data_IF_235988312995
#
_entry.id   IF_235988312995
#
_cell.length_a   1.000
_cell.length_b   1.000
_cell.length_c   1.000
_cell.angle_alpha   90.00
_cell.angle_beta   90.00
_cell.angle_gamma   90.00
#
_symmetry.space_group_name_H-M   'P 1'
#
loop_
_entity.id
_entity.type
_entity.pdbx_description
1 polymer ?
#
# COMPACT_ATOMS: atom_id res chain seq x y z
N UNK A 1 8.39 36.83 3.15
CA UNK A 1 8.41 35.99 3.88
C UNK A 1 8.90 34.78 3.02
N UNK A 2 10.24 34.05 2.94
CA UNK A 2 10.45 32.99 1.97
C UNK A 2 9.83 31.74 3.10
N UNK A 3 9.62 30.51 2.43
CA UNK A 3 8.88 29.89 3.59
C UNK A 3 10.19 28.55 3.54
N UNK A 4 10.30 28.22 5.33
CA UNK A 4 11.60 27.44 5.61
C UNK A 4 11.22 26.54 5.16
N UNK A 5 12.84 25.96 4.45
CA UNK A 5 12.84 24.80 3.75
C UNK A 5 13.75 23.81 4.77
N UNK A 6 13.11 22.51 5.51
CA UNK A 6 14.32 21.89 5.87
C UNK A 6 15.29 21.19 5.06
N UNK A 7 16.54 21.00 5.87
CA UNK A 7 17.42 19.62 5.01
C UNK A 7 16.81 18.65 4.99
N UNK A 8 17.56 17.77 3.58
CA UNK A 8 16.93 16.72 3.21
C UNK A 8 16.72 15.39 4.44
N UNK A 9 17.87 15.45 5.43
CA UNK A 9 17.60 14.42 6.26
C UNK A 9 16.28 14.61 7.47
N UNK A 10 16.16 15.40 7.21
CA UNK A 10 14.96 15.83 8.48
C UNK A 10 13.35 16.24 7.54
N UNK A 11 13.20 16.44 5.92
CA UNK A 11 12.40 15.84 5.58
C UNK A 11 12.29 14.23 5.83
N UNK A 12 12.92 13.87 5.24
CA UNK A 12 13.22 12.02 5.54
C UNK A 12 12.09 11.50 7.08
N UNK A 13 12.70 12.37 8.33
CA UNK A 13 12.10 12.31 9.44
C UNK A 13 10.97 12.78 9.53
N UNK A 14 10.27 13.38 9.00
CA UNK A 14 8.94 13.85 8.97
C UNK A 14 7.73 13.23 7.94
N UNK A 15 7.79 11.90 7.44
CA UNK A 15 7.70 10.92 6.52
C UNK A 15 7.53 10.16 7.24
N UNK A 16 6.23 9.31 7.62
CA UNK A 16 5.83 8.42 8.58
C UNK A 16 5.36 6.79 8.36
N UNK A 17 5.46 6.40 6.84
CA UNK A 17 5.26 4.90 6.36
C UNK A 17 5.42 3.65 7.18
N UNK A 18 4.71 2.87 6.45
CA UNK A 18 4.18 1.51 7.16
C UNK A 18 3.64 0.49 6.25
N UNK A 19 4.10 -0.12 6.10
CA UNK A 19 3.35 -1.64 5.61
C UNK A 19 3.47 -2.62 6.69
N UNK A 20 2.28 -3.42 7.04
CA UNK A 20 2.52 -4.01 8.40
C UNK A 20 1.02 -4.99 8.45
N UNK A 21 1.35 -5.78 8.44
CA UNK A 21 -0.03 -6.73 8.71
C UNK A 21 -1.23 -6.50 10.15
N UNK A 22 -0.46 -5.71 11.04
CA UNK A 22 -1.18 -5.10 11.84
C UNK A 22 -2.38 -4.36 11.34
N UNK A 23 -3.93 -4.23 12.80
CA UNK A 23 -4.28 -3.20 12.86
C UNK A 23 -4.32 -1.77 12.26
N UNK A 24 -4.61 -0.67 11.77
CA UNK A 24 -4.28 0.33 11.45
C UNK A 24 -5.21 1.41 12.72
N UNK A 25 -4.35 2.20 13.41
CA UNK A 25 -4.82 2.55 14.64
C UNK A 25 -4.35 4.22 13.98
N UNK A 26 -6.04 4.86 13.67
CA UNK A 26 -6.11 6.33 13.41
C UNK A 26 -5.71 7.38 14.31
N UNK A 27 -5.92 7.21 15.41
CA UNK A 27 -5.36 8.42 16.70
C UNK A 27 -4.16 7.61 17.07
N UNK A 28 -3.36 6.66 17.00
CA UNK A 28 -2.05 6.89 16.78
C UNK A 28 -1.04 7.43 15.27
N UNK A 29 -1.79 7.19 14.21
CA UNK A 29 -1.37 7.76 13.11
C UNK A 29 -1.48 9.98 13.09
N UNK A 30 -2.72 9.74 13.89
CA UNK A 30 -3.07 11.03 14.59
C UNK A 30 -1.84 12.07 14.89
N UNK A 31 -1.26 11.27 15.86
CA UNK A 31 -0.47 12.16 16.97
C UNK A 31 0.97 12.09 16.31
N UNK A 32 1.39 11.23 15.03
CA UNK A 32 2.38 11.30 14.14
C UNK A 32 2.55 12.86 13.78
N UNK A 33 1.49 13.21 12.83
CA UNK A 33 1.39 14.39 12.19
C UNK A 33 0.67 15.07 12.96
N UNK A 34 0.71 15.37 13.71
CA UNK A 34 0.23 17.01 14.37
C UNK A 34 1.65 17.46 14.96
N UNK A 35 1.30 18.95 14.91
CA UNK A 35 2.60 19.98 14.60
C UNK A 35 1.66 21.13 15.36
N UNK A 36 2.88 21.80 16.06
CA UNK A 36 2.56 23.23 16.71
C UNK A 36 2.02 24.42 15.50
N UNK A 37 2.82 23.93 14.49
CA UNK A 37 2.90 25.16 13.26
C UNK A 37 1.77 24.78 12.53
N UNK A 38 1.22 23.98 12.60
CA UNK A 38 0.21 23.00 11.87
C UNK A 38 -1.70 23.45 12.24
N UNK A 39 -2.30 24.57 11.27
CA UNK A 39 -3.48 24.97 11.78
C UNK A 39 -4.66 23.50 11.06
N UNK A 40 -4.33 22.46 10.73
CA UNK A 40 -5.13 21.36 9.48
C UNK A 40 -3.96 20.12 9.68
N UNK A 41 -4.92 19.04 10.32
CA UNK A 41 -4.47 17.69 9.65
C UNK A 41 -5.61 17.03 8.39
N UNK A 42 -5.53 16.57 7.74
CA UNK A 42 -6.53 15.43 7.27
C UNK A 42 -6.37 14.70 6.91
N UNK A 43 -7.28 13.50 7.23
CA UNK A 43 -6.66 12.17 7.26
C UNK A 43 -7.70 11.69 5.36
N UNK A 44 -7.37 10.63 5.21
CA UNK A 44 -7.99 9.77 4.47
C UNK A 44 -7.69 8.21 5.07
N UNK A 45 -8.98 7.66 5.10
CA UNK A 45 -9.25 5.76 5.47
C UNK A 45 -9.73 5.26 4.43
N UNK A 46 -9.66 4.23 4.47
CA UNK A 46 -10.12 3.80 3.34
C UNK A 46 -10.29 2.48 3.92
N UNK A 47 -11.60 1.81 4.13
CA UNK A 47 -12.01 0.76 4.84
C UNK A 47 -12.51 -0.12 4.11
N UNK A 48 -12.49 -1.14 4.34
CA UNK A 48 -13.16 -2.83 3.84
C UNK A 48 -15.31 -2.50 3.77
N UNK A 49 -15.72 -2.65 2.84
CA UNK A 49 -16.89 -2.86 2.28
C UNK A 49 -17.43 -3.87 2.42
N UNK A 50 -18.65 -4.16 2.78
CA UNK A 50 -19.59 -5.14 2.78
C UNK A 50 -19.82 -6.56 1.70
N UNK A 51 -20.12 -5.20 0.44
CA UNK A 51 -20.11 -6.31 -0.72
C UNK A 51 -19.54 -4.98 -1.67
N UNK A 52 -19.28 -5.84 -2.85
CA UNK A 52 -19.01 -5.91 -4.10
C UNK A 52 -19.67 -5.96 -4.88
N UNK A 53 -20.37 -5.74 -6.51
CA UNK A 53 -20.98 -6.00 -7.47
C UNK A 53 -22.62 -6.60 -7.07
N UNK A 54 -22.90 -6.82 -5.69
CA UNK A 54 -23.96 -7.25 -5.15
C UNK A 54 -23.61 -8.41 -4.43
N UNK A 55 -22.58 -8.93 -4.41
CA UNK A 55 -21.74 -9.87 -3.92
C UNK A 55 -21.44 -9.54 -2.00
N UNK A 56 -21.65 -10.21 -1.34
CA UNK A 56 -21.36 -10.07 0.08
C UNK A 56 -19.77 -10.48 0.38
N UNK A 57 -19.22 -9.56 0.60
CA UNK A 57 -17.85 -9.35 1.40
C UNK A 57 -17.74 -9.79 2.87
N UNK A 58 -16.66 -10.91 2.91
CA UNK A 58 -16.79 -11.45 4.67
C UNK A 58 -15.14 -10.11 5.04
N UNK A 59 -14.28 -10.52 3.60
CA UNK A 59 -13.11 -9.86 4.26
C UNK A 59 -12.11 -9.76 3.19
N UNK A 60 -11.03 -8.71 2.91
CA UNK A 60 -9.92 -8.23 2.38
C UNK A 60 -9.21 -9.30 2.51
N UNK A 61 -7.97 -10.45 1.14
CA UNK A 61 -6.48 -10.33 1.67
C UNK A 61 -5.82 -9.11 1.06
N UNK A 62 -4.84 -8.96 1.72
CA UNK A 62 -3.79 -8.04 1.03
C UNK A 62 -2.28 -8.16 1.11
N UNK A 63 -2.21 -8.31 -0.40
CA UNK A 63 -0.65 -8.74 -0.62
C UNK A 63 0.32 -7.33 -1.03
N UNK A 64 1.82 -7.35 -0.65
CA UNK A 64 2.34 -5.94 -0.75
C UNK A 64 3.32 -6.47 -1.24
N UNK A 65 4.40 -6.31 -2.01
CA UNK A 65 6.05 -6.06 -2.15
C UNK A 65 6.61 -5.32 -0.98
N UNK A 66 6.76 -5.28 0.20
CA UNK A 66 6.68 -4.42 1.04
C UNK A 66 8.05 -3.26 0.88
N UNK A 67 9.00 -3.54 0.67
CA UNK A 67 10.10 -3.11 0.03
C UNK A 67 9.91 -1.79 -0.95
N UNK A 68 9.53 -2.19 -1.87
CA UNK A 68 9.06 -1.33 -3.21
C UNK A 68 7.79 -0.52 -2.65
N UNK A 69 6.80 -1.29 -1.84
CA UNK A 69 5.98 -0.52 -1.42
C UNK A 69 5.95 0.88 -0.53
N UNK A 70 6.68 0.54 0.53
CA UNK A 70 7.48 1.59 1.39
C UNK A 70 8.47 2.94 0.27
N UNK A 71 9.22 2.15 -0.72
CA UNK A 71 9.56 3.41 -1.20
C UNK A 71 8.87 4.04 -2.29
N UNK A 72 7.60 3.74 -2.69
CA UNK A 72 6.84 4.35 -3.77
C UNK A 72 6.19 5.32 -2.72
N UNK A 73 5.75 4.76 -1.45
CA UNK A 73 5.06 5.74 -0.46
C UNK A 73 6.12 6.77 -0.53
N UNK A 74 7.57 6.53 -0.36
CA UNK A 74 8.42 7.40 0.00
C UNK A 74 7.91 8.46 -1.24
N UNK A 75 8.33 8.23 -1.96
CA UNK A 75 8.39 8.79 -3.71
C UNK A 75 6.86 10.03 -3.29
N UNK A 76 6.00 9.09 -3.00
CA UNK A 76 4.19 9.85 -3.13
C UNK A 76 4.75 10.84 -2.11
N UNK A 77 5.33 10.64 -1.17
CA UNK A 77 5.48 12.05 0.34
C UNK A 77 6.36 13.12 -0.51
N UNK A 78 7.80 12.90 -1.19
CA UNK A 78 7.89 13.51 -1.75
C UNK A 78 7.87 14.39 -3.03
N UNK A 79 6.61 14.16 -3.77
CA UNK A 79 6.34 14.49 -4.68
C UNK A 79 4.92 15.46 -4.37
N UNK A 80 4.33 15.40 -3.01
CA UNK A 80 3.67 16.04 -2.41
C UNK A 80 4.13 17.51 -1.91
N UNK A 81 5.33 17.37 -1.37
CA UNK A 81 6.08 18.63 -0.57
C UNK A 81 6.50 18.96 -1.94
N UNK A 82 6.90 18.55 -3.31
CA UNK A 82 7.22 19.23 -4.41
C UNK A 82 6.39 20.25 -4.70
N UNK A 83 4.95 19.76 -4.50
CA UNK A 83 3.67 20.71 -5.07
C UNK A 83 3.40 21.58 -3.84
N UNK A 84 3.38 21.16 -2.57
CA UNK A 84 3.33 22.16 -1.41
C UNK A 84 4.36 21.90 -0.40
N UNK A 85 5.58 23.45 -0.75
CA UNK A 85 6.29 23.15 0.24
C UNK A 85 6.02 23.46 1.69
N UNK A 86 4.48 23.89 2.12
CA UNK A 86 4.38 24.33 3.13
C UNK A 86 4.07 23.19 4.14
N UNK A 87 3.54 21.49 3.99
CA UNK A 87 2.94 20.29 4.34
C UNK A 87 3.92 20.59 5.56
N UNK A 88 4.05 19.90 6.48
CA UNK A 88 5.02 19.45 7.59
C UNK A 88 5.42 18.12 7.53
N UNK A 89 4.23 17.33 8.56
CA UNK A 89 4.38 15.83 8.12
C UNK A 89 3.03 15.07 7.35
N UNK A 90 3.32 13.31 7.02
CA UNK A 90 2.88 13.22 6.06
C UNK A 90 3.16 11.99 6.36
N UNK A 91 1.96 10.96 6.72
CA UNK A 91 1.81 9.63 6.92
C UNK A 91 1.03 8.98 6.22
N UNK A 92 1.82 7.75 5.74
CA UNK A 92 1.09 6.72 4.56
C UNK A 92 1.17 4.96 5.41
N UNK A 93 -0.02 4.49 5.56
CA UNK A 93 -0.10 3.50 6.26
C UNK A 93 -0.69 2.29 5.52
N UNK A 94 -0.29 0.73 4.69
CA UNK A 94 -1.36 0.51 4.90
C UNK A 94 -1.12 -1.09 5.34
N UNK A 95 -2.38 -1.67 5.84
CA UNK A 95 -2.37 -3.05 6.32
C UNK A 95 -1.99 -3.97 5.14
N UNK A 96 -1.45 -4.94 5.54
CA UNK A 96 -1.16 -6.42 4.66
C UNK A 96 -2.22 -7.30 5.24
N UNK A 97 -2.27 -8.82 4.69
CA UNK A 97 -2.70 -9.35 5.51
C UNK A 97 -4.43 -9.63 5.43
N UNK A 98 -5.11 -10.03 6.33
CA UNK A 98 -6.31 -10.07 6.24
C UNK A 98 -7.31 -8.94 6.82
N UNK A 99 -7.88 -8.05 6.29
CA UNK A 99 -8.42 -6.86 6.77
C UNK A 99 -10.28 -7.37 6.45
N UNK A 100 -10.63 -6.98 7.95
CA UNK A 100 -12.32 -7.45 7.53
C UNK A 100 -13.13 -6.33 7.17
N UNK A 101 -14.33 -6.60 7.06
CA UNK A 101 -15.55 -5.59 6.99
C UNK A 101 -15.25 -4.70 7.76
N UNK A 102 -15.58 -2.97 7.86
CA UNK A 102 -15.41 -2.07 8.53
C UNK A 102 -14.23 -1.51 9.12
N UNK A 103 -12.99 -2.53 8.63
CA UNK A 103 -11.60 -2.25 8.95
C UNK A 103 -10.61 -1.51 7.97
N UNK A 104 -9.86 -0.34 8.71
CA UNK A 104 -9.02 0.80 7.70
C UNK A 104 -7.46 -0.55 6.78
N UNK A 105 -7.87 -0.41 5.88
CA UNK A 105 -6.54 -0.84 4.86
C UNK A 105 -5.85 -0.07 5.00
N UNK A 106 -5.48 1.31 4.40
CA UNK A 106 -4.78 2.27 3.73
C UNK A 106 -5.09 3.08 5.20
N UNK A 107 -4.35 4.25 5.70
CA UNK A 107 -4.87 5.55 6.43
C UNK A 107 -3.37 6.32 5.78
N UNK A 108 -4.00 7.84 5.37
CA UNK A 108 -3.06 8.72 4.97
C UNK A 108 -3.44 10.12 5.35
N UNK A 109 -2.52 10.38 6.21
CA UNK A 109 -2.23 11.58 6.95
C UNK A 109 -1.71 12.71 6.55
N UNK A 110 -1.95 14.12 6.43
CA UNK A 110 -1.15 15.48 6.53
C UNK A 110 -1.06 16.21 7.28
N UNK A 111 -0.64 16.77 7.49
CA UNK A 111 -0.71 18.15 8.08
C UNK A 111 0.27 19.31 7.26
N UNK A 112 -0.69 20.54 7.47
CA UNK A 112 -0.13 21.77 7.26
C UNK A 112 -0.60 22.88 8.35
N UNK A 113 0.22 24.21 7.86
CA UNK A 113 -0.82 25.43 8.52
C UNK A 113 -1.86 25.91 7.65
N UNK A 114 -2.34 25.37 6.80
CA UNK A 114 -3.74 25.57 6.44
C UNK A 114 -3.99 24.81 5.71
N UNK A 115 -5.42 24.39 5.84
CA UNK A 115 -6.79 22.82 5.89
C UNK A 115 -6.73 22.90 3.65
N UNK A 116 -6.20 24.08 3.48
CA UNK A 116 -6.27 23.84 1.83
C UNK A 116 -5.29 22.59 0.96
N UNK A 117 -4.47 23.12 1.79
CA UNK A 117 -2.74 22.03 1.48
C UNK A 117 -3.22 20.62 1.54
N UNK A 118 -3.41 20.73 3.53
CA UNK A 118 -3.99 19.45 3.39
C UNK A 118 -4.82 18.48 2.69
N UNK A 119 -5.94 18.91 2.64
CA UNK A 119 -6.89 18.29 2.10
C UNK A 119 -6.42 18.11 0.37
N UNK A 120 -5.90 19.06 -0.17
CA UNK A 120 -5.25 18.18 -1.61
C UNK A 120 -4.15 17.48 -1.76
N UNK A 121 -3.46 17.60 -0.76
CA UNK A 121 -2.05 16.47 -0.65
C UNK A 121 -3.03 15.27 -0.36
N UNK A 122 -3.66 15.48 0.74
CA UNK A 122 -4.46 13.43 1.14
C UNK A 122 -5.22 13.44 -0.22
N UNK A 123 -5.85 13.92 -0.92
CA UNK A 123 -6.63 13.28 -2.51
C UNK A 123 -5.32 13.26 -3.23
N UNK A 124 -4.25 14.00 -3.76
CA UNK A 124 -2.86 13.74 -4.37
C UNK A 124 -2.63 12.24 -3.62
N UNK A 125 -2.50 12.07 -2.96
CA UNK A 125 -1.62 10.94 -1.89
C UNK A 125 -2.19 9.46 -2.21
N UNK A 126 -3.87 9.50 -2.51
CA UNK A 126 -4.31 8.73 -2.04
C UNK A 126 -4.26 7.93 -3.62
N UNK A 127 -4.52 8.83 -4.24
CA UNK A 127 -4.99 8.54 -5.78
C UNK A 127 -3.52 8.27 -6.55
N UNK A 128 -2.32 9.14 -5.67
CA UNK A 128 -0.96 8.57 -6.26
C UNK A 128 -1.07 7.05 -6.04
N UNK A 129 -1.34 6.60 -4.35
CA UNK A 129 -0.56 5.34 -3.86
C UNK A 129 -1.48 4.17 -4.67
N UNK A 130 -2.88 4.26 -5.02
CA UNK A 130 -3.61 3.40 -5.88
C UNK A 130 -2.86 2.98 -7.05
N UNK A 131 -2.48 4.28 -7.95
CA UNK A 131 -1.82 4.37 -9.28
C UNK A 131 -0.18 3.71 -9.29
N UNK A 132 0.27 3.44 -8.21
CA UNK A 132 1.90 3.06 -8.17
C UNK A 132 2.29 2.18 -7.14
N UNK A 133 1.60 2.01 -6.36
CA UNK A 133 2.17 0.97 -5.07
C UNK A 133 1.55 -0.07 -5.38
N UNK A 134 2.80 -1.00 -5.12
CA UNK A 134 2.77 -3.11 -5.79
C UNK A 134 1.93 -3.10 -4.13
N UNK A 135 0.49 -3.15 -4.17
CA UNK A 135 -0.61 -3.69 -3.14
C UNK A 135 -1.43 -4.49 -4.23
N UNK A 136 -1.63 -5.51 -3.89
CA UNK A 136 -2.65 -6.49 -4.41
C UNK A 136 -3.82 -6.69 -3.05
N UNK A 137 -4.95 -6.76 -3.67
CA UNK A 137 -6.05 -7.28 -3.04
C UNK A 137 -6.78 -8.58 -3.59
N UNK A 138 -7.55 -9.40 -2.70
CA UNK A 138 -8.05 -10.35 -2.75
C UNK A 138 -9.53 -9.93 -2.01
N UNK A 139 -10.52 -10.32 -2.97
CA UNK A 139 -12.13 -10.52 -2.11
C UNK A 139 -12.26 -11.76 -1.85
N UNK A 140 -12.81 -11.83 -0.72
CA UNK A 140 -13.31 -12.84 0.21
C UNK A 140 -14.69 -13.00 0.38
N UNK A 141 -15.68 -13.74 -0.48
CA UNK A 141 -16.96 -13.91 -0.43
C UNK A 141 -17.60 -14.48 0.83
N UNK A 142 -18.85 -14.25 1.25
CA UNK A 142 -19.74 -15.54 1.99
C UNK A 142 -19.87 -16.64 1.24
N UNK A 143 -19.99 -17.99 1.49
CA UNK A 143 -20.17 -19.18 1.07
C UNK A 143 -18.81 -19.79 0.51
N UNK A 144 -19.63 -20.83 -0.21
CA UNK A 144 -18.38 -21.38 -1.02
C UNK A 144 -17.83 -20.52 -2.33
N UNK A 145 -18.17 -19.36 -2.72
CA UNK A 145 -17.38 -18.76 -3.45
C UNK A 145 -16.30 -18.49 -4.14
N UNK A 146 -15.51 -18.82 -4.99
CA UNK A 146 -14.22 -18.79 -5.22
C UNK A 146 -13.74 -17.41 -5.14
N UNK A 147 -12.45 -17.05 -4.19
CA UNK A 147 -11.95 -15.51 -4.27
C UNK A 147 -11.68 -15.16 -5.63
N UNK A 148 -11.59 -13.37 -5.58
CA UNK A 148 -10.84 -13.08 -6.38
C UNK A 148 -10.05 -11.88 -6.23
N UNK A 149 -9.27 -12.27 -7.42
CA UNK A 149 -8.03 -11.21 -7.12
C UNK A 149 -8.46 -9.72 -7.88
N UNK A 150 -8.21 -8.73 -7.74
CA UNK A 150 -8.08 -7.56 -8.27
C UNK A 150 -6.71 -6.69 -7.90
N UNK A 151 -6.35 -6.25 -9.27
CA UNK A 151 -5.52 -4.91 -9.50
C UNK A 151 -6.44 -3.86 -9.15
N UNK A 152 -5.84 -2.65 -8.48
CA UNK A 152 -6.64 -1.45 -8.55
C UNK A 152 -6.26 -1.02 -10.18
N UNK A 153 -7.85 -0.36 -10.37
CA UNK A 153 -7.79 0.17 -11.93
C UNK A 153 -7.17 1.56 -12.51
N UNK A 154 -6.62 1.82 -11.37
CA UNK A 154 -5.75 3.66 -11.89
C UNK A 154 -4.88 2.48 -11.80
N UNK A 155 -3.95 1.59 -11.33
CA UNK A 155 -2.52 0.91 -11.30
C UNK A 155 -2.24 1.21 -12.93
N UNK A 156 -1.12 1.58 -12.85
CA UNK A 156 -0.12 2.09 -14.24
C UNK A 156 0.59 0.82 -14.62
N UNK A 157 0.90 -0.08 -13.97
CA UNK A 157 1.63 -1.16 -13.82
C UNK A 157 0.90 -2.63 -14.48
N UNK A 158 -0.51 -2.48 -14.49
CA UNK A 158 -1.46 -3.02 -14.75
C UNK A 158 -1.15 -3.42 -16.46
N UNK A 159 -0.77 -2.63 -17.34
CA UNK A 159 -0.72 -2.47 -18.61
C UNK A 159 0.53 -3.39 -19.12
N UNK A 160 1.49 -3.86 -18.62
CA UNK A 160 2.38 -4.32 -19.33
C UNK A 160 2.04 -6.23 -19.76
N UNK A 161 0.71 -6.33 -19.16
CA UNK A 161 0.37 -7.96 -19.45
C UNK A 161 -0.63 -7.62 -20.35
N UNK A 162 -1.19 -7.37 -21.18
CA UNK A 162 -2.19 -8.26 -22.56
C UNK A 162 -1.57 -8.02 -23.72
N UNK A 163 -1.15 -9.92 -23.44
CA UNK A 163 -1.33 -10.75 -24.78
C UNK A 163 -1.10 -12.39 -24.26
N UNK A 164 -2.35 -13.00 -24.31
CA UNK A 164 -2.04 -14.33 -24.03
C UNK A 164 -2.36 -15.28 -22.65
N UNK A 165 -3.80 -15.68 -22.60
CA UNK A 165 -3.70 -16.75 -21.77
C UNK A 165 -3.58 -16.78 -19.96
N UNK A 166 -4.50 -16.47 -19.35
CA UNK A 166 -4.63 -17.33 -18.21
C UNK A 166 -2.90 -16.81 -17.35
N UNK A 167 -3.46 -15.57 -16.49
CA UNK A 167 -2.34 -15.29 -15.63
C UNK A 167 -2.21 -15.93 -14.18
N UNK A 168 -1.15 -16.65 -14.55
CA UNK A 168 -0.73 -17.54 -12.96
C UNK A 168 0.76 -16.69 -12.86
N UNK A 169 0.85 -15.92 -11.35
CA UNK A 169 1.48 -15.47 -10.91
C UNK A 169 3.26 -15.82 -11.22
N UNK A 170 3.60 -14.68 -11.45
CA UNK A 170 5.19 -14.28 -12.23
C UNK A 170 5.71 -15.03 -10.83
N UNK A 171 7.20 -16.05 -11.39
CA UNK A 171 7.52 -16.60 -10.21
C UNK A 171 8.47 -15.28 -9.72
N UNK A 172 8.66 -15.36 -7.99
CA UNK A 172 9.44 -14.67 -7.45
C UNK A 172 10.72 -15.30 -7.50
N UNK A 173 12.22 -14.39 -7.79
CA UNK A 173 13.22 -15.17 -8.29
C UNK A 173 14.05 -15.46 -6.70
N UNK A 174 13.87 -16.48 -6.26
CA UNK A 174 14.44 -17.30 -4.84
C UNK A 174 14.32 -18.75 -4.71
N UNK A 175 14.47 -19.45 -5.69
CA UNK A 175 14.53 -21.06 -5.61
C UNK A 175 15.42 -21.42 -6.96
N UNK A 176 16.71 -21.48 -6.48
CA UNK A 176 17.64 -21.98 -7.32
C UNK A 176 18.39 -23.37 -6.53
N UNK A 177 18.26 -24.35 -7.10
CA UNK A 177 18.74 -25.75 -6.49
C UNK A 177 18.90 -26.01 -5.15
N UNK A 178 18.06 -27.08 -4.64
CA UNK A 178 18.83 -28.32 -4.20
C UNK A 178 18.11 -29.21 -4.01
N UNK A 179 18.45 -30.33 -4.91
CA UNK A 179 17.79 -31.35 -4.75
C UNK A 179 18.91 -32.68 -5.64
N UNK A 180 20.15 -32.74 -5.37
CA UNK A 180 21.02 -33.95 -5.37
C UNK A 180 20.30 -35.41 -4.84
N UNK A 181 19.03 -35.70 -5.20
CA UNK A 181 18.70 -36.96 -4.89
C UNK A 181 19.39 -38.43 -5.22
N UNK A 182 19.82 -39.24 -4.59
CA UNK A 182 20.45 -40.24 -5.37
C UNK A 182 18.90 -41.61 -5.21
N UNK A 183 19.25 -42.43 -6.03
CA UNK A 183 18.56 -43.73 -6.22
C UNK A 183 19.53 -44.62 -7.37
N UNK A 184 20.00 -45.72 -6.70
CA UNK A 184 20.43 -46.83 -7.35
C UNK A 184 19.96 -48.17 -6.34
N UNK A 185 19.21 -49.80 -6.63
CA UNK A 185 19.58 -49.97 -8.24
C UNK A 185 18.70 -50.59 -8.55
N UNK A 186 18.34 -52.08 -9.71
CA UNK A 186 19.35 -52.59 -9.80
C UNK A 186 18.91 -53.27 -11.30
N UNK A 187 19.46 -53.76 -12.74
CA UNK A 187 19.25 -55.18 -13.06
C UNK A 187 20.07 -55.83 -13.33
N UNK A 188 20.19 -56.80 -13.67
CA UNK A 188 21.42 -57.93 -13.98
C UNK A 188 21.32 -58.05 -15.37
N UNK A 189 22.58 -59.60 -15.80
CA UNK A 189 23.18 -60.14 -17.02
C UNK A 189 23.99 -59.45 -17.72
N UNK A 190 24.73 -59.83 -18.15
CA UNK A 190 25.44 -60.95 -18.36
C UNK A 190 27.06 -60.94 -17.92
#
# INVERSE_FOLDING_TARGET
>A
FQPWQPPGDQLIKMNFIEVTPEPLSLDRIHQLVVDPTCGAVCHFVGTTRDSFEGREVVRLEYEAYEEMARKEMLAICLQARQRWSCLRHLAIYHRTGLVPVGEASIIIAVSSPHRSEAIKAVEFAINAAKATVPVWKKEIYAGDQPPQWKVNAECQWAGTATASAGADKPASPGEAASSAGGARPANGHA
#
